data_IF_761747945471
#
_entry.id   IF_761747945471
#
_cell.length_a   1.000
_cell.length_b   1.000
_cell.length_c   1.000
_cell.angle_alpha   90.00
_cell.angle_beta   90.00
_cell.angle_gamma   90.00
#
_symmetry.space_group_name_H-M   'P 1'
#
loop_
_entity.id
_entity.type
_entity.pdbx_description
1 polymer ?
#
# COMPACT_ATOMS: atom_id res chain seq x y z
N UNK A 1 1.56 -26.75 -2.65
CA UNK A 1 0.65 -25.31 -2.34
C UNK A 1 1.39 -24.45 -2.16
N UNK A 2 2.96 -24.28 -2.25
CA UNK A 2 3.97 -23.57 -2.29
C UNK A 2 3.89 -22.42 -3.14
N UNK A 3 3.75 -22.95 -4.51
CA UNK A 3 3.88 -22.37 -5.67
C UNK A 3 2.80 -21.49 -6.28
N UNK A 4 1.46 -21.67 -4.81
CA UNK A 4 0.67 -20.27 -5.25
C UNK A 4 1.09 -19.06 -4.37
N UNK A 5 1.47 -19.23 -3.51
CA UNK A 5 2.52 -17.72 -2.81
C UNK A 5 3.53 -16.88 -3.41
N UNK A 6 4.05 -18.21 -4.33
CA UNK A 6 5.13 -17.16 -4.60
C UNK A 6 4.86 -16.16 -6.41
N UNK A 7 3.61 -17.04 -7.00
CA UNK A 7 3.03 -16.41 -7.93
C UNK A 7 2.20 -14.87 -7.80
N UNK A 8 1.95 -14.77 -6.37
CA UNK A 8 1.18 -13.75 -5.24
C UNK A 8 2.23 -12.82 -5.13
N UNK A 9 3.59 -12.82 -5.10
CA UNK A 9 4.28 -12.42 -4.37
C UNK A 9 5.31 -11.30 -5.62
N UNK A 10 5.71 -12.05 -6.77
CA UNK A 10 6.01 -11.90 -7.70
C UNK A 10 5.83 -10.50 -8.58
N UNK A 11 4.63 -10.02 -8.56
CA UNK A 11 4.16 -8.11 -8.84
C UNK A 11 4.78 -7.58 -7.82
N UNK A 12 4.76 -7.73 -7.04
CA UNK A 12 5.33 -6.74 -5.88
C UNK A 12 7.02 -6.73 -6.25
N UNK A 13 7.69 -8.08 -5.78
CA UNK A 13 9.24 -7.64 -5.95
C UNK A 13 9.49 -6.96 -7.66
N UNK A 14 8.41 -7.56 -8.74
CA UNK A 14 8.57 -6.62 -9.93
C UNK A 14 8.26 -5.05 -9.57
N UNK A 15 7.48 -4.85 -9.23
CA UNK A 15 7.00 -3.34 -8.77
C UNK A 15 7.95 -2.76 -7.77
N UNK A 16 8.93 -3.42 -7.51
CA UNK A 16 10.00 -2.97 -5.98
C UNK A 16 9.21 -2.60 -4.77
N UNK A 17 8.40 -3.06 -4.34
CA UNK A 17 7.32 -2.98 -3.25
C UNK A 17 7.79 -3.57 -2.18
N UNK A 18 8.04 -5.20 -2.56
CA UNK A 18 9.04 -5.68 -1.36
C UNK A 18 10.61 -5.15 -2.33
N UNK A 19 11.34 -4.86 -1.06
CA UNK A 19 12.58 -3.81 -1.41
C UNK A 19 13.02 -2.56 -1.26
N UNK A 20 11.83 -1.91 -2.03
CA UNK A 20 11.98 -0.64 -1.43
C UNK A 20 10.81 -0.34 0.01
N UNK A 21 9.35 -0.83 0.26
CA UNK A 21 8.50 -0.88 1.23
C UNK A 21 8.16 -1.77 2.08
N UNK A 22 8.16 -3.26 1.45
CA UNK A 22 7.98 -4.26 2.36
C UNK A 22 9.36 -4.99 2.55
N UNK A 23 9.56 -6.01 3.49
CA UNK A 23 10.46 -7.26 3.37
C UNK A 23 10.21 -8.28 3.02
N UNK A 24 10.60 -9.11 2.02
CA UNK A 24 9.71 -10.62 1.78
C UNK A 24 9.07 -11.21 2.56
N UNK A 25 7.62 -11.96 2.23
CA UNK A 25 6.78 -12.36 3.17
C UNK A 25 6.33 -13.40 2.12
N UNK A 26 5.24 -14.29 2.98
CA UNK A 26 4.51 -15.23 2.20
C UNK A 26 3.39 -14.81 2.34
N UNK A 27 2.27 -14.24 1.61
CA UNK A 27 1.01 -14.25 1.81
C UNK A 27 0.07 -15.25 2.13
N UNK A 28 -1.19 -14.50 3.66
CA UNK A 28 -1.12 -15.78 4.17
C UNK A 28 -3.01 -15.19 4.26
N UNK A 29 -3.07 -14.05 3.69
CA UNK A 29 -4.70 -13.41 3.69
C UNK A 29 -4.89 -12.88 2.39
N UNK A 30 -6.20 -13.23 2.03
CA UNK A 30 -5.87 -12.27 0.77
C UNK A 30 -6.63 -11.02 0.87
N UNK A 31 -6.21 -9.91 0.69
CA UNK A 31 -6.66 -8.62 0.94
C UNK A 31 -7.63 -8.11 -0.66
N UNK A 32 -8.77 -7.40 -0.67
CA UNK A 32 -9.01 -6.79 -2.17
C UNK A 32 -9.02 -5.47 -1.76
N UNK A 33 -8.77 -5.01 -2.56
CA UNK A 33 -8.96 -3.05 -2.46
C UNK A 33 -9.76 -3.08 -3.57
N UNK A 34 -11.04 -1.83 -3.29
CA UNK A 34 -11.72 -1.37 -4.98
C UNK A 34 -12.02 -0.23 -4.44
N UNK A 35 -11.70 0.66 -5.72
CA UNK A 35 -12.52 2.03 -5.97
C UNK A 35 -13.78 2.25 -6.45
N UNK A 36 -14.79 2.12 -6.30
CA UNK A 36 -15.74 2.48 -6.85
C UNK A 36 -16.26 0.48 -6.96
N UNK A 37 -16.24 0.42 -8.45
CA UNK A 37 -16.34 -0.72 -9.04
C UNK A 37 -15.25 -1.77 -9.15
N UNK A 38 -13.89 -0.68 -9.43
CA UNK A 38 -12.68 -0.79 -10.12
C UNK A 38 -11.89 -1.72 -8.99
N UNK A 39 -11.18 -2.67 -9.04
CA UNK A 39 -10.38 -3.51 -8.12
C UNK A 39 -8.81 -3.15 -8.16
N UNK A 40 -8.00 -2.73 -7.53
CA UNK A 40 -6.33 -2.58 -7.56
C UNK A 40 -6.40 -3.85 -7.67
N UNK A 41 -5.06 -3.72 -9.07
CA UNK A 41 -3.90 -4.93 -9.60
C UNK A 41 -3.27 -4.38 -9.46
N UNK A 42 -1.78 -5.62 -8.82
CA UNK A 42 -0.35 -4.64 -8.61
C UNK A 42 0.51 -4.32 -10.04
N UNK A 43 1.03 -3.17 -9.90
CA UNK A 43 0.97 -2.54 -10.86
C UNK A 43 0.35 -1.43 -11.94
N UNK A 44 -0.93 -1.74 -11.72
CA UNK A 44 -2.18 -1.37 -12.99
C UNK A 44 -2.20 0.16 -12.77
N UNK A 45 -2.13 1.11 -13.62
CA UNK A 45 -2.54 2.41 -13.26
C UNK A 45 -3.95 2.78 -13.32
N UNK A 46 -4.28 3.52 -12.11
CA UNK A 46 -5.21 4.27 -11.76
C UNK A 46 -5.65 5.66 -12.36
N UNK A 47 -6.58 6.22 -12.52
CA UNK A 47 -6.68 7.79 -12.41
C UNK A 47 -6.73 8.40 -11.38
N UNK A 48 -6.05 9.68 -11.38
CA UNK A 48 -6.06 10.39 -9.79
C UNK A 48 -7.83 10.78 -9.11
N UNK A 49 -7.88 10.90 -10.16
CA UNK A 49 -10.26 11.32 -10.12
C UNK A 49 -11.02 10.02 -9.33
N UNK A 50 -10.13 8.80 -10.01
CA UNK A 50 -11.04 7.74 -9.54
C UNK A 50 -10.78 7.16 -8.33
N UNK A 51 -9.32 7.88 -7.61
CA UNK A 51 -9.22 6.99 -6.27
C UNK A 51 -9.05 8.00 -5.60
N UNK A 52 -9.74 9.37 -5.94
CA UNK A 52 -9.52 10.27 -5.04
C UNK A 52 -10.67 9.82 -3.55
N UNK A 53 -11.74 9.19 -3.29
CA UNK A 53 -12.57 8.80 -2.28
C UNK A 53 -11.74 7.91 -1.17
N UNK A 54 -11.86 7.18 -0.08
CA UNK A 54 -11.59 6.22 0.37
C UNK A 54 -11.79 4.87 -0.54
N UNK A 55 -11.27 3.56 -0.33
CA UNK A 55 -11.22 2.73 -1.03
C UNK A 55 -11.88 1.91 -0.30
N UNK A 56 -12.87 0.91 -0.74
CA UNK A 56 -13.43 -0.39 0.13
C UNK A 56 -12.25 -1.18 -0.02
N UNK A 57 -11.90 -1.84 1.56
CA UNK A 57 -11.09 -2.98 1.65
C UNK A 57 -11.94 -4.02 1.74
N UNK A 58 -11.66 -5.25 1.82
CA UNK A 58 -12.12 -6.36 2.01
C UNK A 58 -10.72 -7.69 2.77
N UNK A 59 -11.28 -8.28 3.53
CA UNK A 59 -9.99 -9.20 3.92
C UNK A 59 -10.96 -10.04 4.34
N UNK A 60 -10.03 -11.40 3.31
CA UNK A 60 -10.50 -12.57 3.53
C UNK A 60 -9.58 -13.40 4.42
N UNK A 61 -9.98 -14.38 5.00
CA UNK A 61 -9.07 -15.42 5.61
C UNK A 61 -9.33 -14.89 7.72
N UNK A 62 -8.77 -15.55 8.34
CA UNK A 62 -8.08 -15.22 9.62
C UNK A 62 -9.65 -15.89 10.62
N UNK A 63 -9.90 -15.84 11.81
CA UNK A 63 -10.88 -15.82 12.23
C UNK A 63 -11.79 -14.64 12.53
N UNK A 64 -13.10 -14.42 14.08
CA UNK A 64 -13.33 -13.09 13.77
C UNK A 64 -12.60 -12.71 14.97
N UNK A 65 -11.97 -13.31 15.73
CA UNK A 65 -10.78 -12.81 16.78
C UNK A 65 -9.07 -12.18 16.33
N UNK A 66 -9.00 -12.27 15.20
CA UNK A 66 -8.28 -11.73 14.15
C UNK A 66 -8.07 -10.28 14.07
N UNK A 67 -7.55 -9.28 14.78
CA UNK A 67 -7.61 -7.94 14.37
C UNK A 67 -5.99 -7.61 13.51
N UNK A 68 -6.81 -6.67 12.24
CA UNK A 68 -5.34 -6.42 11.55
C UNK A 68 -5.10 -4.67 11.58
N UNK A 69 -4.18 -4.61 11.19
CA UNK A 69 -3.39 -3.34 10.54
C UNK A 69 -3.45 -2.42 9.42
N UNK A 70 -4.19 -1.69 8.70
CA UNK A 70 -3.64 -1.52 6.96
C UNK A 70 -2.79 -0.67 7.44
N UNK A 71 -2.39 -0.36 6.41
CA UNK A 71 -1.51 0.60 5.96
C UNK A 71 -1.27 1.15 4.64
N UNK A 72 -1.78 2.61 4.53
CA UNK A 72 -1.67 3.05 2.78
C UNK A 72 -0.23 3.65 2.85
N UNK A 73 0.48 3.68 1.59
CA UNK A 73 1.49 4.49 1.47
C UNK A 73 2.27 5.18 -0.02
N UNK A 74 2.71 6.43 -0.08
CA UNK A 74 3.23 6.63 -1.23
C UNK A 74 4.83 6.49 -1.34
N UNK A 75 5.57 5.32 -1.40
CA UNK A 75 7.42 5.58 -1.42
C UNK A 75 7.65 6.15 -2.24
N UNK A 76 7.26 7.12 -3.35
CA UNK A 76 7.74 8.21 -4.56
C UNK A 76 7.81 9.39 -4.01
N UNK A 77 7.18 10.01 -3.02
CA UNK A 77 7.08 11.62 -2.72
C UNK A 77 8.61 12.35 -2.62
N UNK A 78 8.60 13.32 -3.20
CA UNK A 78 7.90 13.80 -4.31
C UNK A 78 7.88 13.60 -5.69
N UNK A 79 8.89 12.82 -5.91
CA UNK A 79 8.80 12.22 -7.11
C UNK A 79 9.48 10.72 -7.23
N UNK A 80 9.54 9.77 -8.05
CA UNK A 80 10.25 8.62 -8.24
C UNK A 80 12.04 8.88 -7.99
N UNK A 81 12.67 9.82 -8.66
CA UNK A 81 14.02 10.39 -9.12
C UNK A 81 14.23 11.40 -8.01
N UNK A 82 13.60 11.40 -7.02
CA UNK A 82 14.23 12.65 -6.32
C UNK A 82 13.35 12.56 -4.27
N UNK A 83 13.68 11.73 -3.60
CA UNK A 83 12.56 11.94 -2.45
C UNK A 83 12.85 12.72 -1.50
N UNK A 84 13.03 13.81 -1.32
CA UNK A 84 13.15 14.89 -0.12
C UNK A 84 12.76 16.11 0.35
N UNK A 85 11.60 16.02 0.04
CA UNK A 85 11.13 16.84 0.92
C UNK A 85 9.83 17.92 0.13
N UNK A 86 8.88 18.43 0.92
CA UNK A 86 8.31 19.91 1.12
C UNK A 86 7.03 20.04 0.53
N UNK A 87 5.63 19.65 1.22
CA UNK A 87 4.93 20.92 1.30
C UNK A 87 3.65 20.74 -0.62
N UNK A 88 2.61 19.54 -0.56
CA UNK A 88 1.53 19.83 -0.70
C UNK A 88 0.81 18.62 -0.54
N UNK A 89 -0.22 18.76 0.04
CA UNK A 89 -1.07 17.58 0.09
C UNK A 89 -1.92 17.35 -1.25
N UNK A 90 -1.72 16.38 -1.97
CA UNK A 90 -2.54 15.94 -3.07
C UNK A 90 -1.87 16.05 -4.10
N UNK A 91 -1.65 14.32 -4.60
CA UNK A 91 -1.52 14.12 -5.42
C UNK A 91 0.06 13.78 -6.39
N UNK A 92 0.52 12.99 -7.23
CA UNK A 92 1.89 13.00 -7.65
C UNK A 92 2.06 14.15 -8.72
N UNK A 93 2.88 15.05 -7.97
CA UNK A 93 3.35 16.55 -8.60
C UNK A 93 4.38 16.09 -9.93
N UNK A 94 4.90 15.20 -10.17
CA UNK A 94 6.32 14.31 -11.50
C UNK A 94 6.13 12.79 -11.40
N UNK A 95 5.76 12.07 -11.91
CA UNK A 95 5.84 11.08 -12.46
C UNK A 95 5.13 10.14 -12.14
N UNK A 96 5.62 8.97 -12.75
CA UNK A 96 4.62 7.51 -11.86
C UNK A 96 5.03 7.05 -10.35
N UNK A 97 4.00 7.71 -9.48
CA UNK A 97 4.05 7.13 -8.43
C UNK A 97 3.09 5.64 -7.56
N UNK A 98 3.82 4.73 -6.55
CA UNK A 98 3.47 3.23 -6.55
C UNK A 98 2.50 3.91 -5.15
N UNK A 99 1.31 3.54 -5.44
CA UNK A 99 0.44 3.76 -4.17
C UNK A 99 -0.37 2.28 -3.10
N UNK A 100 0.86 1.75 -2.51
CA UNK A 100 0.96 0.87 -1.80
C UNK A 100 -0.08 0.19 -0.45
N UNK A 101 -1.19 -0.76 -0.56
CA UNK A 101 -1.41 -1.30 0.48
C UNK A 101 -0.91 -2.44 1.48
N UNK A 102 -0.52 -2.61 2.50
CA UNK A 102 0.18 -3.21 3.30
C UNK A 102 -0.69 -3.48 4.65
N UNK A 103 -1.13 -4.98 4.69
CA UNK A 103 -1.54 -5.74 5.48
C UNK A 103 -0.87 -6.52 6.60
N UNK A 104 -1.07 -5.88 8.19
CA UNK A 104 -0.46 -6.70 9.25
C UNK A 104 -1.85 -7.50 9.88
N UNK A 105 -1.03 -8.42 10.71
CA UNK A 105 -1.71 -8.84 11.31
C UNK A 105 -1.40 -8.81 12.86
N UNK A 106 -2.46 -8.15 13.91
CA UNK A 106 -1.84 -7.98 15.15
C UNK A 106 -1.72 -8.83 16.29
N UNK A 107 -0.87 -9.46 16.99
CA UNK A 107 -0.74 -10.60 17.92
C UNK A 107 -1.87 -10.69 19.07
N UNK A 108 -2.58 -9.28 18.87
CA UNK A 108 -3.84 -8.86 20.35
C UNK A 108 -4.10 -7.69 19.44
N UNK A 109 -5.51 -7.26 20.39
CA UNK A 109 -6.60 -6.29 19.76
C UNK A 109 -6.13 -5.28 20.18
N UNK A 110 -4.97 -4.04 19.77
CA UNK A 110 -4.05 -2.86 20.24
C UNK A 110 -5.29 -1.89 19.44
N UNK A 111 -5.71 -1.18 19.90
CA UNK A 111 -5.82 0.09 19.64
C UNK A 111 -4.49 1.35 19.12
N UNK A 112 -4.15 1.48 18.07
CA UNK A 112 -2.84 1.87 17.29
C UNK A 112 -3.17 3.20 17.23
N UNK A 113 -2.96 4.41 17.86
CA UNK A 113 -2.64 5.91 17.47
C UNK A 113 -1.31 6.54 17.29
N UNK A 114 -1.08 5.65 16.08
CA UNK A 114 0.75 6.63 16.03
C UNK A 114 0.50 8.12 16.06
N UNK A 115 1.28 8.72 16.81
CA UNK A 115 1.69 10.16 17.00
C UNK A 115 2.36 10.32 15.64
N UNK A 116 1.93 10.71 14.34
CA UNK A 116 2.34 10.76 12.78
C UNK A 116 2.27 12.02 13.28
N UNK A 117 3.74 12.91 13.13
CA UNK A 117 3.71 14.53 13.12
C UNK A 117 3.64 14.97 11.36
N UNK A 118 4.41 14.34 10.73
CA UNK A 118 4.34 14.29 9.19
C UNK A 118 3.89 13.12 8.48
N UNK A 119 2.99 12.85 7.86
CA UNK A 119 3.57 11.87 6.73
C UNK A 119 4.40 11.64 5.85
N UNK A 120 5.58 12.52 5.56
CA UNK A 120 6.71 12.38 5.10
C UNK A 120 7.62 11.13 5.55
N UNK A 121 8.49 11.06 4.63
CA UNK A 121 9.61 9.86 5.67
C UNK A 121 8.99 8.62 6.67
N UNK A 122 7.55 8.16 6.58
CA UNK A 122 7.07 7.28 7.08
C UNK A 122 7.79 5.94 6.35
N UNK A 123 7.92 5.25 7.47
CA UNK A 123 8.44 3.96 7.23
C UNK A 123 8.09 2.68 7.55
N UNK A 124 6.99 2.29 6.53
CA UNK A 124 6.33 0.92 6.97
C UNK A 124 6.94 -0.27 8.14
N UNK A 125 8.46 -0.14 7.82
CA UNK A 125 9.12 -1.40 8.70
C UNK A 125 8.93 -0.82 10.12
N UNK A 126 9.26 0.29 10.30
CA UNK A 126 10.01 0.81 11.53
C UNK A 126 8.30 0.82 11.96
N UNK A 127 7.66 1.22 11.41
CA UNK A 127 5.73 1.17 11.89
C UNK A 127 5.97 -0.43 12.79
N UNK A 128 6.13 -1.43 11.61
CA UNK A 128 5.66 -2.77 11.90
C UNK A 128 6.64 -3.01 13.38
N UNK A 129 8.18 -2.66 13.26
CA UNK A 129 8.61 -3.05 14.64
C UNK A 129 8.12 -2.15 15.30
N UNK A 130 7.85 -1.05 15.72
CA UNK A 130 7.25 -0.64 16.91
C UNK A 130 5.95 -1.06 17.41
N UNK A 131 5.11 -1.11 16.50
CA UNK A 131 3.95 -1.90 16.97
C UNK A 131 3.58 -3.40 17.38
N UNK A 132 5.03 -3.92 16.94
CA UNK A 132 5.12 -5.54 16.72
C UNK A 132 4.02 -6.39 15.99
N UNK A 133 3.98 -5.70 14.60
CA UNK A 133 3.27 -6.14 13.69
C UNK A 133 3.79 -7.60 12.97
N UNK A 134 4.73 -7.40 13.29
CA UNK A 134 5.99 -8.61 12.41
C UNK A 134 5.65 -8.60 10.93
N UNK A 135 6.02 -9.52 9.96
CA UNK A 135 6.08 -9.46 8.83
C UNK A 135 4.41 -8.67 8.11
N UNK A 136 4.22 -8.35 7.03
CA UNK A 136 2.98 -8.53 6.16
C UNK A 136 2.20 -9.68 5.89
N UNK A 137 0.45 -9.72 5.74
CA UNK A 137 0.17 -11.25 5.03
C UNK A 137 -0.65 -10.87 3.94
N UNK A 138 -0.20 -9.70 3.74
CA UNK A 138 -1.34 -8.88 2.36
C UNK A 138 -0.30 -7.85 1.46
N UNK A 139 -0.43 -7.77 0.77
CA UNK A 139 0.05 -6.51 0.43
C UNK A 139 -0.32 -6.09 -1.35
N UNK A 140 -1.23 -5.55 -2.05
CA UNK A 140 -1.37 -4.79 -3.58
C UNK A 140 -1.23 -3.71 -3.37
N UNK A 141 -0.43 -3.00 -4.87
CA UNK A 141 -0.36 -1.50 -5.37
C UNK A 141 -0.91 -1.47 -6.87
N UNK A 142 -1.05 0.58 -6.42
CA UNK A 142 -1.63 0.67 -7.88
C UNK A 142 -0.34 1.47 -8.07
N UNK A 143 -0.34 1.83 -9.55
CA UNK A 143 0.58 2.99 -10.21
C UNK A 143 -0.40 4.28 -10.39
N UNK A 144 0.31 5.50 -10.08
CA UNK A 144 -0.73 6.76 -10.50
C UNK A 144 0.44 7.81 -10.74
N UNK A 145 -0.19 9.00 -12.13
CA UNK A 145 0.21 10.14 -12.18
C UNK A 145 -0.17 11.33 -11.98
N UNK A 146 0.15 12.16 -12.63
CA UNK A 146 -0.83 13.57 -12.61
C UNK A 146 -1.69 13.41 -13.86
N UNK A 147 -2.99 13.57 -13.70
CA UNK A 147 -3.55 13.56 -15.10
C UNK A 147 -3.31 14.45 -15.67
N UNK A 148 -3.67 14.39 -16.91
CA UNK A 148 -3.10 15.67 -18.34
C UNK A 148 -4.25 15.64 -18.76
N UNK A 149 -4.74 17.29 -19.25
CA UNK A 149 -5.95 17.21 -19.94
C UNK A 149 -6.28 16.61 -21.01
N UNK A 150 -5.77 15.81 -21.35
CA UNK A 150 -6.13 15.04 -22.71
C UNK A 150 -6.61 13.55 -22.18
N UNK A 151 -6.19 13.00 -20.94
CA UNK A 151 -7.19 11.90 -20.40
C UNK A 151 -8.21 11.93 -19.92
N UNK A 152 -9.12 13.17 -19.66
CA UNK A 152 -10.37 13.39 -19.21
C UNK A 152 -11.43 13.31 -20.09
N UNK A 153 -11.20 12.76 -21.36
CA UNK A 153 -11.88 12.54 -22.21
C UNK A 153 -12.86 11.22 -22.79
#
# INVERSE_FOLDING_TARGET
>A
MENMGVRVIEPLIMGRVVGDVLDFFTPTIKMNVSYNKNQVSNGHELLPSSVSSKPRVEIHGGDLRSFFTLVMIDPDVPGPSDPFLKEHLHWPSIGIHRFVFALFKQKQRRVIFPNIPSRDNFNTRKFAIEYDLGLPVAAVFFNAQRETAARRR
#
